data_IF_698904385235
#
_entry.id   IF_698904385235
#
_cell.length_a   1.000
_cell.length_b   1.000
_cell.length_c   1.000
_cell.angle_alpha   90.00
_cell.angle_beta   90.00
_cell.angle_gamma   90.00
#
_symmetry.space_group_name_H-M   'P 1'
#
loop_
_entity.id
_entity.type
_entity.pdbx_description
1 polymer ?
#
# COMPACT_ATOMS: atom_id res chain seq x y z
N UNK A 1 -15.25 7.84 -4.33
CA UNK A 1 -13.74 8.86 -4.35
C UNK A 1 -13.23 9.56 -5.15
N UNK A 2 -13.75 9.01 -6.65
CA UNK A 2 -13.11 9.50 -7.72
C UNK A 2 -14.52 11.28 -7.89
N UNK A 3 -15.59 10.87 -8.01
CA UNK A 3 -16.58 11.40 -7.82
C UNK A 3 -16.56 12.78 -6.73
N UNK A 4 -15.74 12.33 -5.24
CA UNK A 4 -15.47 13.34 -4.48
C UNK A 4 -14.24 14.38 -4.93
N UNK A 5 -13.32 13.66 -5.47
CA UNK A 5 -12.13 14.37 -6.31
C UNK A 5 -12.55 15.76 -7.70
N UNK A 6 -13.77 14.99 -8.40
CA UNK A 6 -14.32 15.78 -9.30
C UNK A 6 -15.36 17.11 -8.59
N UNK A 7 -15.46 17.31 -7.29
CA UNK A 7 -15.94 17.96 -6.91
C UNK A 7 -14.46 19.68 -6.14
N UNK A 8 -13.91 19.29 -5.68
CA UNK A 8 -12.60 19.68 -5.71
C UNK A 8 -11.40 18.91 -6.25
N UNK A 9 -11.01 18.78 -7.92
CA UNK A 9 -10.18 18.61 -8.75
C UNK A 9 -8.83 18.99 -8.66
N UNK A 10 -7.90 18.08 -8.61
CA UNK A 10 -6.41 18.26 -8.34
C UNK A 10 -5.92 18.97 -9.61
N UNK A 11 -4.72 19.83 -9.82
CA UNK A 11 -4.37 20.76 -10.78
C UNK A 11 -3.79 19.01 -11.37
N UNK A 12 -2.93 18.17 -10.69
CA UNK A 12 -2.39 17.16 -10.83
C UNK A 12 -2.30 15.82 -10.27
N UNK A 13 -2.79 15.05 -10.46
CA UNK A 13 -2.39 13.17 -10.30
C UNK A 13 -1.82 12.67 -10.47
N UNK A 14 -0.99 12.26 -9.75
CA UNK A 14 -0.17 10.65 -10.07
C UNK A 14 -0.51 9.41 -9.35
N UNK A 15 -1.12 8.09 -10.18
CA UNK A 15 -1.15 7.38 -9.18
C UNK A 15 -0.36 6.89 -8.02
N UNK A 16 -0.61 6.13 -7.33
CA UNK A 16 0.21 5.30 -6.45
C UNK A 16 0.54 4.11 -6.60
N UNK A 17 1.08 2.86 -5.85
CA UNK A 17 0.64 1.43 -6.16
C UNK A 17 -0.70 1.08 -6.15
N UNK A 18 -1.68 1.26 -4.83
CA UNK A 18 -2.72 0.75 -4.35
C UNK A 18 -3.90 1.48 -5.64
N UNK A 19 -3.61 1.81 -6.22
CA UNK A 19 -4.79 2.43 -7.88
C UNK A 19 -4.97 1.49 -8.65
N UNK A 20 -3.53 0.13 -8.66
CA UNK A 20 -3.85 -1.03 -9.28
C UNK A 20 -4.10 -2.13 -8.86
N UNK A 21 -4.94 -1.84 -6.99
CA UNK A 21 -5.46 -3.22 -6.53
C UNK A 21 -6.09 -4.13 -6.93
N UNK A 22 -6.62 -3.59 -8.18
CA UNK A 22 -8.46 -4.33 -8.65
C UNK A 22 -8.11 -4.22 -9.82
N UNK A 23 -6.80 -4.15 -10.28
CA UNK A 23 -6.41 -4.59 -11.51
C UNK A 23 -6.25 -3.21 -12.93
N UNK A 24 -5.63 -3.41 -14.14
CA UNK A 24 -5.54 -2.31 -15.06
C UNK A 24 -6.59 -2.32 -15.57
N UNK A 25 -7.66 -2.83 -15.52
CA UNK A 25 -8.93 -2.54 -16.45
C UNK A 25 -9.85 -1.78 -15.39
N UNK A 26 -10.46 -1.94 -13.87
CA UNK A 26 -10.67 -0.61 -13.27
C UNK A 26 -9.91 0.03 -13.24
N UNK A 27 -8.49 0.16 -12.91
CA UNK A 27 -7.66 1.68 -12.89
C UNK A 27 -7.59 2.35 -14.15
N UNK A 28 -7.89 1.69 -14.90
CA UNK A 28 -8.39 2.87 -16.44
C UNK A 28 -9.86 3.00 -16.48
N UNK A 29 -10.79 2.56 -16.12
CA UNK A 29 -12.10 2.74 -16.02
C UNK A 29 -12.21 3.99 -14.76
N UNK A 30 -11.88 4.18 -13.66
CA UNK A 30 -11.79 4.85 -12.96
C UNK A 30 -10.98 6.02 -12.74
N UNK A 31 -9.88 6.50 -13.23
CA UNK A 31 -9.12 7.27 -13.85
C UNK A 31 -9.49 8.07 -15.06
N UNK A 32 -10.46 7.41 -15.77
CA UNK A 32 -11.37 8.18 -17.18
C UNK A 32 -12.96 8.94 -16.48
N UNK A 33 -12.96 8.43 -15.66
CA UNK A 33 -14.09 9.48 -14.45
C UNK A 33 -13.51 10.70 -14.07
N UNK A 34 -12.28 10.54 -13.58
CA UNK A 34 -11.72 11.46 -13.60
C UNK A 34 -11.44 13.23 -14.24
N UNK A 35 -11.65 14.13 -13.53
CA UNK A 35 -11.70 15.83 -14.93
C UNK A 35 -10.71 16.81 -14.46
N UNK A 36 -9.73 16.20 -13.94
CA UNK A 36 -8.55 16.18 -13.17
C UNK A 36 -6.99 15.87 -14.31
N UNK A 37 -5.92 16.53 -14.64
CA UNK A 37 -4.64 16.09 -15.43
C UNK A 37 -4.15 14.56 -14.41
N UNK A 38 -3.53 13.56 -15.07
CA UNK A 38 -2.80 13.20 -14.87
C UNK A 38 -1.62 12.62 -15.51
N UNK A 39 -0.44 12.61 -14.88
CA UNK A 39 0.65 11.90 -15.14
C UNK A 39 0.98 10.91 -14.90
N UNK A 40 1.98 9.88 -16.06
CA UNK A 40 2.59 8.83 -15.35
C UNK A 40 3.40 8.83 -16.26
N UNK A 41 4.88 9.83 -16.14
CA UNK A 41 5.80 9.42 -16.79
C UNK A 41 7.25 8.45 -16.86
N UNK A 42 7.01 7.42 -15.87
CA UNK A 42 7.67 6.35 -16.26
C UNK A 42 6.45 4.95 -16.36
N UNK A 43 5.30 4.93 -16.38
CA UNK A 43 4.20 3.68 -16.32
C UNK A 43 4.07 3.48 -17.84
N UNK A 44 4.09 2.50 -18.40
CA UNK A 44 3.85 2.01 -19.67
C UNK A 44 2.75 0.95 -19.70
N UNK A 45 2.18 0.66 -20.82
CA UNK A 45 1.54 -1.46 -21.20
C UNK A 45 2.93 -1.70 -21.08
N UNK A 46 2.99 -3.04 -21.38
CA UNK A 46 4.43 -4.04 -21.94
C UNK A 46 4.68 -3.72 -23.40
N UNK A 47 3.62 -3.41 -24.42
CA UNK A 47 3.81 -3.06 -25.65
C UNK A 47 4.73 -1.63 -25.93
N UNK A 48 4.78 -1.16 -24.41
CA UNK A 48 5.16 0.28 -25.12
C UNK A 48 4.23 1.37 -24.88
N UNK A 49 3.41 1.18 -25.33
CA UNK A 49 1.79 2.20 -25.10
C UNK A 49 1.80 3.23 -24.22
N UNK A 50 1.35 4.03 -23.92
CA UNK A 50 0.93 5.41 -22.58
C UNK A 50 -0.73 4.72 -22.23
N UNK A 51 -0.83 4.92 -20.64
CA UNK A 51 -2.09 4.72 -20.50
C UNK A 51 -3.08 5.60 -21.16
N UNK A 52 -4.23 4.88 -21.56
CA UNK A 52 -5.31 6.42 -21.86
C UNK A 52 -5.43 7.57 -20.78
N UNK A 53 -5.47 8.92 -21.39
CA UNK A 53 -6.24 9.77 -20.33
C UNK A 53 -4.92 10.41 -19.99
N UNK A 54 -3.73 9.98 -19.63
CA UNK A 54 -2.68 10.21 -19.27
C UNK A 54 -1.27 10.86 -20.36
N UNK A 55 -0.55 12.08 -19.35
CA UNK A 55 0.77 12.58 -20.34
C UNK A 55 1.66 12.37 -19.25
N UNK A 56 2.90 12.36 -20.14
CA UNK A 56 4.50 12.04 -19.71
C UNK A 56 4.89 13.59 -18.68
N UNK A 57 4.55 14.49 -19.17
CA UNK A 57 4.31 15.89 -18.29
C UNK A 57 3.77 17.12 -18.62
N UNK A 58 3.80 17.94 -17.93
CA UNK A 58 2.96 18.88 -17.89
C UNK A 58 3.82 20.34 -17.65
N UNK A 59 3.50 21.39 -18.44
CA UNK A 59 4.29 22.63 -18.54
C UNK A 59 3.29 23.80 -18.11
N UNK A 60 3.58 24.94 -16.99
CA UNK A 60 3.11 25.99 -16.63
C UNK A 60 3.77 26.87 -16.13
N UNK A 61 2.98 28.23 -16.81
CA UNK A 61 3.88 29.27 -16.78
C UNK A 61 3.03 30.49 -15.70
N UNK A 62 4.11 30.69 -14.72
CA UNK A 62 3.36 31.40 -13.54
C UNK A 62 4.00 32.99 -13.78
N UNK A 63 3.26 33.89 -13.85
CA UNK A 63 4.45 35.33 -13.87
C UNK A 63 5.95 35.25 -14.85
N UNK A 64 5.46 34.35 -16.20
CA UNK A 64 6.70 34.26 -16.72
C UNK A 64 7.68 33.07 -16.60
N UNK A 65 7.97 32.54 -15.22
CA UNK A 65 8.23 31.56 -14.83
C UNK A 65 7.71 30.24 -15.02
N UNK A 66 8.22 29.62 -16.25
CA UNK A 66 7.86 27.92 -16.28
C UNK A 66 8.18 27.30 -15.38
N UNK A 67 7.43 26.15 -15.25
CA UNK A 67 7.71 25.24 -14.29
C UNK A 67 7.29 24.11 -15.07
N UNK A 68 8.19 22.81 -15.27
CA UNK A 68 7.50 21.83 -15.38
C UNK A 68 7.32 20.46 -14.49
N UNK A 69 6.63 19.52 -14.55
CA UNK A 69 6.03 18.75 -13.94
C UNK A 69 5.94 17.21 -14.69
N UNK A 70 6.67 16.40 -13.82
CA UNK A 70 6.16 14.36 -13.98
C UNK A 70 5.60 14.21 -12.88
N UNK A 71 5.18 12.83 -13.10
CA UNK A 71 4.54 12.28 -12.64
C UNK A 71 5.41 10.84 -12.45
N UNK A 72 5.87 10.21 -11.40
CA UNK A 72 6.03 8.66 -10.94
C UNK A 72 5.47 7.83 -10.19
N UNK A 73 5.18 6.88 -10.41
CA UNK A 73 5.16 5.56 -9.59
C UNK A 73 5.77 4.88 -9.61
N UNK A 74 6.32 4.31 -8.20
CA UNK A 74 7.70 3.27 -7.09
C UNK A 74 7.43 2.18 -8.60
N UNK A 75 8.90 1.79 -9.01
CA UNK A 75 9.18 0.67 -9.55
C UNK A 75 8.82 -0.35 -8.97
N UNK A 76 8.50 -0.47 -8.05
CA UNK A 76 8.31 -1.96 -7.03
C UNK A 76 6.71 -2.31 -6.93
N UNK A 77 5.74 -1.64 -7.72
CA UNK A 77 4.37 -1.29 -7.66
C UNK A 77 3.77 -2.47 -8.34
N UNK A 78 5.12 -3.84 -9.50
CA UNK A 78 4.62 -5.21 -9.39
C UNK A 78 4.57 -6.14 -8.60
N UNK A 79 5.52 -5.94 -7.68
CA UNK A 79 5.78 -6.77 -6.05
C UNK A 79 4.28 -6.52 -5.28
N UNK A 80 3.67 -5.01 -5.30
CA UNK A 80 3.14 -4.80 -4.05
C UNK A 80 1.99 -4.22 -4.41
N UNK A 81 1.00 -5.00 -6.04
CA UNK A 81 0.36 -4.30 -5.94
C UNK A 81 -0.36 -5.28 -7.19
N UNK A 82 -1.41 -5.23 -8.42
CA UNK A 82 -1.83 -5.88 -9.26
C UNK A 82 -2.00 -5.30 -10.32
N UNK A 83 -0.90 -4.45 -11.12
CA UNK A 83 -0.86 -3.94 -12.53
C UNK A 83 -1.38 -4.49 -13.64
N UNK A 84 -1.11 -6.06 -13.73
CA UNK A 84 -1.75 -6.67 -14.71
C UNK A 84 -0.19 -6.38 -15.80
N UNK A 85 -0.40 -5.99 -16.88
CA UNK A 85 -0.01 -5.87 -17.76
C UNK A 85 0.72 -4.10 -18.39
N UNK A 86 0.99 -3.55 -16.98
CA UNK A 86 1.11 -2.24 -17.05
C UNK A 86 2.93 -2.21 -16.20
N UNK A 87 3.88 -1.44 -16.73
CA UNK A 87 5.22 -2.11 -16.52
C UNK A 87 5.33 -0.58 -15.55
N UNK A 88 6.43 -0.24 -14.83
CA UNK A 88 7.18 0.86 -14.09
C UNK A 88 8.59 0.97 -14.59
N UNK A 89 8.89 2.37 -15.32
CA UNK A 89 10.10 2.51 -16.00
C UNK A 89 11.34 2.44 -14.49
N UNK A 90 12.50 2.56 -14.30
CA UNK A 90 13.43 3.13 -13.90
C UNK A 90 13.23 4.44 -13.12
N UNK A 91 12.94 5.06 -11.76
CA UNK A 91 12.46 6.43 -11.69
C UNK A 91 13.62 7.36 -11.63
N UNK A 92 15.02 6.85 -11.11
CA UNK A 92 15.83 7.56 -11.79
C UNK A 92 16.29 8.16 -13.05
N UNK A 93 16.39 7.22 -13.62
CA UNK A 93 16.52 7.13 -15.67
C UNK A 93 15.09 8.05 -15.48
N UNK A 94 14.28 8.04 -15.48
CA UNK A 94 12.79 8.62 -16.31
C UNK A 94 12.81 9.95 -16.05
N UNK A 95 13.53 9.90 -14.69
CA UNK A 95 13.39 11.38 -13.71
C UNK A 95 14.48 12.41 -14.76
N UNK A 96 15.97 11.33 -14.94
CA UNK A 96 17.30 12.29 -15.33
C UNK A 96 16.84 12.47 -16.90
N UNK A 97 16.19 11.78 -17.77
CA UNK A 97 15.73 12.16 -19.32
C UNK A 97 14.45 13.29 -18.77
N UNK A 98 13.51 12.98 -18.49
CA UNK A 98 12.48 13.77 -18.47
C UNK A 98 12.87 14.79 -18.06
N UNK A 99 13.66 15.15 -16.46
CA UNK A 99 13.88 16.97 -16.28
C UNK A 99 14.67 17.39 -17.46
N UNK A 100 15.80 16.54 -18.03
CA UNK A 100 16.57 16.81 -18.90
C UNK A 100 16.20 18.22 -20.15
N UNK A 101 14.58 17.32 -20.80
CA UNK A 101 13.47 17.80 -21.85
C UNK A 101 13.17 18.71 -21.24
N UNK A 102 12.55 19.08 -19.83
CA UNK A 102 12.03 19.98 -19.69
C UNK A 102 12.43 20.78 -19.45
N UNK A 103 13.70 21.01 -18.77
CA UNK A 103 14.85 22.39 -19.00
C UNK A 103 15.01 22.91 -20.55
N UNK A 104 15.46 21.38 -21.58
CA UNK A 104 15.61 22.16 -23.20
C UNK A 104 14.10 22.66 -23.68
N UNK A 105 13.16 22.10 -23.32
CA UNK A 105 11.99 22.91 -23.20
C UNK A 105 11.43 24.20 -22.31
N UNK A 106 12.33 24.86 -21.73
CA UNK A 106 12.61 26.39 -21.37
C UNK A 106 12.05 25.92 -20.08
N UNK A 107 12.04 24.79 -19.06
CA UNK A 107 11.47 25.13 -17.56
C UNK A 107 12.61 25.56 -16.72
N UNK A 108 12.47 26.46 -15.71
CA UNK A 108 12.76 27.53 -14.78
C UNK A 108 12.98 26.10 -13.21
N UNK A 109 12.23 25.30 -13.82
CA UNK A 109 12.19 24.50 -12.30
C UNK A 109 11.15 23.48 -12.73
N UNK A 110 11.63 22.54 -11.86
CA UNK A 110 11.33 20.87 -12.57
C UNK A 110 10.57 20.34 -11.13
N UNK A 111 9.53 20.15 -11.41
CA UNK A 111 8.71 19.47 -9.93
C UNK A 111 8.39 17.68 -10.37
N UNK A 112 8.68 16.58 -9.35
CA UNK A 112 8.39 15.45 -9.48
C UNK A 112 7.19 15.67 -8.44
N UNK A 113 6.09 14.89 -9.24
CA UNK A 113 4.92 14.18 -8.53
C UNK A 113 5.30 13.07 -8.12
N UNK A 114 5.35 12.72 -6.96
CA UNK A 114 5.67 10.94 -7.26
C UNK A 114 4.94 10.10 -5.79
N UNK A 115 4.98 8.80 -6.61
CA UNK A 115 4.64 8.16 -5.41
C UNK A 115 5.64 6.85 -4.82
N UNK A 116 6.50 7.31 -4.15
CA UNK A 116 7.84 6.73 -4.00
C UNK A 116 8.79 6.89 -2.31
N UNK A 117 9.26 5.70 -1.87
CA UNK A 117 10.03 6.09 -1.15
C UNK A 117 10.71 6.41 -0.93
N UNK A 118 10.94 7.16 0.91
CA UNK A 118 11.66 8.61 1.31
C UNK A 118 13.20 8.59 0.57
N UNK A 119 13.91 7.32 0.58
CA UNK A 119 15.17 7.43 -0.05
C UNK A 119 15.28 7.53 -1.40
N UNK A 120 13.86 7.02 -2.62
CA UNK A 120 14.00 7.60 -3.63
C UNK A 120 13.92 9.29 -3.91
N UNK A 121 12.99 9.59 -2.89
CA UNK A 121 12.48 11.06 -3.13
C UNK A 121 13.97 11.57 -3.26
N UNK A 122 14.78 11.70 -2.09
CA UNK A 122 16.20 12.19 -1.79
C UNK A 122 16.92 11.58 -2.97
N UNK A 123 17.00 10.73 -3.56
CA UNK A 123 17.91 10.39 -4.89
C UNK A 123 17.57 10.78 -6.02
N UNK A 124 15.81 11.31 -5.95
CA UNK A 124 15.29 12.44 -7.47
C UNK A 124 16.36 13.39 -7.10
N UNK A 125 15.53 14.19 -5.82
CA UNK A 125 16.48 15.79 -5.84
C UNK A 125 17.82 15.68 -6.57
N UNK A 126 18.76 14.36 -5.36
CA UNK A 126 20.27 14.56 -5.64
C UNK A 126 20.79 14.31 -6.87
N UNK A 127 20.40 13.18 -7.49
CA UNK A 127 20.95 12.14 -8.81
C UNK A 127 20.14 12.02 -9.95
N UNK A 128 18.79 13.07 -9.90
CA UNK A 128 18.12 13.01 -10.95
C UNK A 128 18.09 15.24 -11.74
N UNK A 129 18.22 16.08 -11.07
CA UNK A 129 17.94 16.78 -11.21
C UNK A 129 16.78 17.53 -11.28
N UNK A 130 16.06 17.04 -10.05
CA UNK A 130 14.83 17.42 -9.42
C UNK A 130 14.76 18.77 -8.88
N UNK A 131 14.01 19.76 -8.78
CA UNK A 131 14.00 20.92 -8.06
C UNK A 131 12.95 20.61 -6.57
N UNK A 132 12.16 20.28 -7.21
CA UNK A 132 10.92 19.71 -6.30
C UNK A 132 10.08 18.52 -5.93
N UNK A 133 10.13 17.80 -5.35
CA UNK A 133 9.27 16.55 -4.57
C UNK A 133 8.33 16.79 -4.04
N UNK A 134 6.85 16.37 -4.57
CA UNK A 134 6.01 16.47 -3.49
C UNK A 134 5.81 14.82 -3.89
N UNK A 135 5.42 14.38 -2.57
CA UNK A 135 6.21 12.87 -2.59
C UNK A 135 4.40 12.26 -1.66
N UNK A 136 4.74 10.78 -1.59
CA UNK A 136 3.71 9.98 -1.12
C UNK A 136 3.96 8.39 -0.94
N UNK A 137 3.51 7.69 -0.06
CA UNK A 137 3.60 6.06 -0.32
C UNK A 137 4.45 5.75 1.11
N UNK A 138 5.95 6.69 1.70
CA UNK A 138 5.73 6.20 2.96
C UNK A 138 4.94 6.56 4.36
N UNK A 139 3.93 6.96 4.10
CA UNK A 139 2.96 7.54 5.20
C UNK A 139 3.81 8.84 6.11
N UNK A 140 4.81 9.47 5.35
CA UNK A 140 5.61 10.66 6.36
C UNK A 140 5.17 11.55 6.32
N UNK A 141 5.27 12.51 7.49
CA UNK A 141 4.78 14.05 7.58
C UNK A 141 6.29 14.51 7.14
N UNK A 142 6.21 14.98 6.22
CA UNK A 142 8.37 15.22 5.90
C UNK A 142 7.77 16.15 5.65
N UNK A 143 8.71 17.78 5.54
CA UNK A 143 9.08 18.82 5.31
C UNK A 143 10.48 19.24 5.16
N UNK A 144 10.82 19.23 3.72
CA UNK A 144 12.50 19.43 3.97
C UNK A 144 13.01 20.57 2.55
N UNK A 145 13.75 21.27 3.60
CA UNK A 145 14.65 22.38 2.12
C UNK A 145 16.16 22.82 2.16
N UNK A 146 16.72 22.97 1.47
CA UNK A 146 18.45 22.45 1.72
C UNK A 146 19.05 24.01 1.09
N UNK A 147 17.88 25.38 0.56
CA UNK A 147 18.10 26.20 -0.10
C UNK A 147 18.02 25.93 -1.75
N UNK A 148 18.05 24.78 -1.89
CA UNK A 148 18.26 24.68 -3.34
C UNK A 148 17.09 23.91 -4.26
N UNK A 149 16.65 22.63 -2.98
CA UNK A 149 15.79 21.38 -3.19
C UNK A 149 14.69 21.54 -2.04
N UNK A 150 13.36 20.98 -2.35
CA UNK A 150 12.31 20.89 -1.31
C UNK A 150 11.71 19.40 -1.80
N UNK A 151 11.53 18.90 -0.39
CA UNK A 151 10.95 17.68 -0.55
C UNK A 151 9.53 17.79 0.52
N UNK A 152 8.18 17.64 0.07
CA UNK A 152 7.09 17.36 0.95
C UNK A 152 6.53 16.43 1.05
N UNK A 153 6.01 15.54 1.88
CA UNK A 153 4.76 14.25 1.80
C UNK A 153 4.09 14.63 3.04
N UNK A 154 2.87 14.64 2.91
CA UNK A 154 1.66 15.33 3.54
C UNK A 154 0.91 13.71 4.23
N UNK A 155 1.60 12.96 5.05
CA UNK A 155 1.29 11.68 5.27
C UNK A 155 0.24 10.69 4.87
N UNK A 156 -0.58 9.81 5.48
CA UNK A 156 -1.44 9.41 4.86
C UNK A 156 -3.15 9.74 4.94
N UNK A 157 -4.08 9.33 4.48
CA UNK A 157 -5.60 9.48 4.44
C UNK A 157 -5.95 10.73 4.54
N UNK A 158 -5.01 12.05 4.08
CA UNK A 158 -5.11 13.25 4.20
C UNK A 158 -5.19 13.54 5.78
N UNK A 159 -4.78 13.38 6.56
CA UNK A 159 -4.52 14.09 8.17
C UNK A 159 -3.79 15.22 8.13
N UNK A 160 -2.71 15.55 7.14
CA UNK A 160 -2.33 16.95 6.96
C UNK A 160 -2.41 17.32 5.22
N UNK A 161 -2.70 18.49 5.37
CA UNK A 161 -2.23 19.32 4.07
C UNK A 161 -1.10 20.42 4.51
N UNK A 162 0.07 19.87 3.04
CA UNK A 162 1.40 20.80 3.27
C UNK A 162 0.64 21.93 2.06
N UNK A 163 0.97 23.24 2.34
CA UNK A 163 0.92 24.35 1.35
C UNK A 163 2.74 24.54 1.40
N UNK A 164 3.12 24.56 0.21
CA UNK A 164 4.37 25.55 -0.38
C UNK A 164 4.38 26.63 -0.99
N UNK A 165 4.53 27.37 -0.61
CA UNK A 165 4.32 28.64 -1.48
C UNK A 165 5.46 29.15 -1.82
N UNK A 166 5.60 29.56 -2.97
CA UNK A 166 7.23 29.45 -3.81
C UNK A 166 7.50 30.97 -4.26
N UNK A 167 8.17 31.53 -3.88
CA UNK A 167 8.38 33.11 -4.01
C UNK A 167 9.33 33.01 -5.40
N UNK A 168 9.76 33.48 -6.21
CA UNK A 168 10.36 33.54 -7.41
C UNK A 168 11.49 34.99 -7.59
N UNK A 169 12.49 35.03 -7.51
CA UNK A 169 13.27 36.56 -8.20
C UNK A 169 13.78 36.03 -9.64
N UNK A 170 13.19 36.58 -10.29
CA UNK A 170 13.57 36.84 -11.84
C UNK A 170 14.77 37.80 -12.27
N UNK A 171 15.99 37.46 -12.52
CA UNK A 171 16.87 38.52 -12.85
C UNK A 171 17.88 37.88 -14.20
N UNK A 172 18.96 38.40 -14.53
CA UNK A 172 19.99 38.39 -15.16
C UNK A 172 21.12 38.36 -14.41
N UNK A 173 21.99 37.05 -14.94
CA UNK A 173 23.35 37.06 -14.73
C UNK A 173 24.11 36.52 -15.51
N UNK A 174 25.51 37.28 -16.17
CA UNK A 174 26.34 37.24 -17.30
C UNK A 174 25.28 36.96 -18.66
N UNK A 175 24.55 37.67 -18.68
CA UNK A 175 23.72 37.89 -20.24
C UNK A 175 23.25 36.80 -19.83
N UNK A 176 22.41 35.87 -19.12
CA UNK A 176 21.68 34.69 -18.97
C UNK A 176 20.90 35.12 -17.99
N UNK A 177 19.16 34.64 -18.47
CA UNK A 177 18.90 34.57 -17.23
C UNK A 177 18.93 33.79 -16.34
N UNK A 178 18.02 34.00 -15.13
CA UNK A 178 18.78 33.30 -13.81
C UNK A 178 17.57 33.70 -12.96
N UNK A 179 16.53 32.37 -12.27
CA UNK A 179 15.72 32.29 -11.63
C UNK A 179 16.16 31.79 -10.43
N UNK A 180 15.72 32.22 -8.94
CA UNK A 180 15.53 32.18 -7.71
C UNK A 180 14.80 31.74 -7.38
N UNK A 181 14.30 30.83 -6.02
CA UNK A 181 13.25 30.62 -5.29
C UNK A 181 13.23 29.96 -3.88
N UNK A 182 11.86 30.54 -3.06
CA UNK A 182 12.06 30.16 -1.65
C UNK A 182 10.81 29.37 -1.49
N UNK A 183 10.56 28.64 -0.55
CA UNK A 183 9.54 28.34 -0.11
C UNK A 183 9.22 28.65 0.93
N UNK A 184 8.06 29.04 1.34
CA UNK A 184 7.06 29.12 2.56
C UNK A 184 6.47 28.00 2.77
N UNK A 185 6.63 27.44 3.90
CA UNK A 185 5.61 26.14 4.28
C UNK A 185 4.76 26.43 5.11
N UNK A 186 3.22 26.01 5.04
CA UNK A 186 2.36 25.97 5.94
C UNK A 186 1.75 24.23 6.06
N UNK A 187 1.39 23.76 7.20
CA UNK A 187 1.39 22.38 7.47
C UNK A 187 0.07 22.65 7.95
N UNK A 188 -1.58 22.12 7.74
CA UNK A 188 -2.57 22.03 7.93
C UNK A 188 -3.05 20.33 8.25
N UNK A 189 -3.69 20.82 9.83
CA UNK A 189 -4.04 19.55 10.48
C UNK A 189 -5.43 19.69 10.72
N UNK A 190 -5.98 18.44 9.26
CA UNK A 190 -7.41 18.58 8.57
C UNK A 190 -8.30 18.13 9.69
N UNK A 191 -8.18 17.79 10.44
CA UNK A 191 -9.03 17.21 11.68
C UNK A 191 -9.85 18.67 12.27
N UNK A 192 -9.20 20.09 11.93
CA UNK A 192 -9.48 21.17 12.22
C UNK A 192 -10.43 22.06 11.32
N UNK A 193 -10.56 21.22 10.34
CA UNK A 193 -10.95 22.34 8.99
C UNK A 193 -12.63 22.15 8.79
N UNK A 194 -13.37 22.89 8.84
CA UNK A 194 -14.99 22.50 8.52
C UNK A 194 -14.85 22.27 7.27
N UNK A 195 -15.57 21.08 6.64
CA UNK A 195 -16.05 20.26 5.83
C UNK A 195 -16.66 21.22 4.82
N UNK A 196 -16.29 21.10 3.28
CA UNK A 196 -17.40 22.02 2.43
C UNK A 196 -18.51 21.63 2.42
N UNK A 197 -19.91 22.00 3.16
CA UNK A 197 -21.48 21.48 3.11
C UNK A 197 -21.48 20.56 1.82
N UNK A 198 -21.17 20.94 0.29
CA UNK A 198 -21.57 20.14 -0.41
C UNK A 198 -21.35 18.58 -0.28
N UNK A 199 -19.58 18.34 -0.23
CA UNK A 199 -18.93 17.63 0.13
C UNK A 199 -18.95 16.38 1.22
N UNK A 200 -19.65 17.26 2.23
CA UNK A 200 -19.94 16.30 3.58
C UNK A 200 -21.51 16.07 3.19
N UNK A 201 -22.35 16.68 2.87
CA UNK A 201 -23.46 16.17 2.30
C UNK A 201 -23.21 14.40 1.23
N UNK A 202 -22.78 14.66 0.69
CA UNK A 202 -22.41 13.59 -0.59
C UNK A 202 -21.85 12.18 0.09
N UNK A 203 -20.92 12.79 1.53
CA UNK A 203 -19.97 12.02 1.80
C UNK A 203 -21.14 11.36 2.56
N UNK A 204 -22.20 11.50 3.17
CA UNK A 204 -23.32 11.49 4.41
C UNK A 204 -23.80 10.38 2.97
N UNK A 205 -24.23 10.93 2.09
CA UNK A 205 -25.55 10.34 1.51
C UNK A 205 -24.61 8.73 0.78
N UNK A 206 -23.60 8.73 0.73
CA UNK A 206 -22.76 7.35 0.60
C UNK A 206 -22.81 6.79 2.03
N UNK A 207 -22.68 7.19 2.95
CA UNK A 207 -22.81 6.58 4.23
C UNK A 207 -23.94 5.89 4.67
N UNK A 208 -25.33 6.63 4.82
CA UNK A 208 -26.49 5.97 4.30
C UNK A 208 -26.80 4.55 3.68
N UNK A 209 -26.45 4.78 2.26
CA UNK A 209 -26.67 3.98 1.66
C UNK A 209 -25.26 2.51 2.01
N UNK A 210 -24.58 2.60 2.58
CA UNK A 210 -23.66 1.40 2.63
C UNK A 210 -24.00 1.15 4.46
N UNK A 211 -24.57 1.88 4.76
CA UNK A 211 -24.48 1.85 6.68
C UNK A 211 -25.63 0.31 6.56
N UNK A 212 -26.61 0.06 6.06
CA UNK A 212 -27.71 -0.69 5.73
C UNK A 212 -27.10 -1.99 5.12
N UNK A 213 -26.25 -2.13 4.71
CA UNK A 213 -25.73 -3.66 4.22
C UNK A 213 -24.48 -3.70 4.91
N UNK A 214 -23.09 -2.87 5.59
CA UNK A 214 -22.19 -3.21 6.32
C UNK A 214 -22.43 -2.96 7.86
N UNK A 215 -23.48 -2.39 8.80
CA UNK A 215 -23.33 -2.28 10.00
C UNK A 215 -24.22 -3.79 10.25
N UNK A 216 -24.25 -4.85 9.70
CA UNK A 216 -25.56 -6.12 9.98
C UNK A 216 -24.37 -7.20 10.95
N UNK A 217 -24.82 -7.08 11.99
CA UNK A 217 -23.82 -7.91 13.23
C UNK A 217 -23.68 -9.44 12.53
N UNK A 218 -22.14 -9.77 12.72
CA UNK A 218 -21.99 -10.90 12.72
C UNK A 218 -21.62 -11.73 13.21
N UNK A 219 -20.69 -11.33 14.26
CA UNK A 219 -20.77 -12.06 15.50
C UNK A 219 -20.37 -10.98 16.84
N UNK A 220 -19.72 -11.62 17.90
CA UNK A 220 -18.84 -10.63 18.75
C UNK A 220 -17.57 -11.23 19.47
N UNK A 221 -17.06 -10.32 19.54
CA UNK A 221 -15.27 -10.55 20.55
C UNK A 221 -15.48 -10.78 22.10
N UNK A 222 -15.07 -11.33 22.26
CA UNK A 222 -15.01 -11.55 23.78
C UNK A 222 -13.87 -11.41 24.24
N UNK A 223 -12.52 -10.52 23.28
CA UNK A 223 -11.59 -10.44 23.31
C UNK A 223 -11.12 -9.23 22.76
N UNK A 224 -9.73 -8.40 23.32
CA UNK A 224 -9.26 -7.20 22.54
C UNK A 224 -8.92 -7.69 20.64
N UNK A 225 -9.21 -6.77 19.86
CA UNK A 225 -8.85 -6.96 18.73
C UNK A 225 -8.27 -5.94 17.90
N UNK A 226 -6.70 -5.88 18.47
CA UNK A 226 -5.64 -4.96 17.69
C UNK A 226 -5.16 -5.01 16.71
N UNK A 227 -5.48 -4.05 15.92
CA UNK A 227 -5.26 -4.34 14.24
C UNK A 227 -4.04 -2.74 13.84
N UNK A 228 -3.78 -2.04 15.02
CA UNK A 228 -2.76 -1.43 14.67
C UNK A 228 -1.51 -1.43 13.96
N UNK A 229 -0.58 -0.66 13.26
CA UNK A 229 0.14 -1.29 12.36
C UNK A 229 1.52 -1.54 13.24
N UNK A 230 1.66 -1.01 14.45
CA UNK A 230 2.35 -1.33 15.38
C UNK A 230 2.43 -3.16 15.94
N UNK A 231 1.41 -3.35 15.86
CA UNK A 231 1.14 -4.81 16.34
C UNK A 231 1.08 -5.53 15.29
N UNK A 232 -0.20 -5.42 13.88
CA UNK A 232 -0.19 -6.62 13.51
C UNK A 232 1.17 -6.52 12.08
N UNK A 233 1.88 -5.77 12.45
CA UNK A 233 3.14 -5.77 11.55
C UNK A 233 4.60 -5.88 12.73
N UNK A 234 4.64 -6.01 13.54
CA UNK A 234 5.78 -6.69 14.00
C UNK A 234 5.63 -8.04 15.21
N UNK A 235 4.36 -8.42 15.41
CA UNK A 235 4.37 -9.91 16.25
C UNK A 235 2.92 -9.96 15.69
N UNK A 236 2.76 -11.68 17.21
CA UNK A 236 1.51 -11.77 16.93
C UNK A 236 0.35 -11.14 17.01
N UNK A 237 -0.74 -11.07 16.37
CA UNK A 237 -1.89 -10.40 16.52
C UNK A 237 -3.28 -11.14 16.72
N UNK A 238 -4.12 -11.35 17.84
CA UNK A 238 -5.73 -11.98 17.28
C UNK A 238 -6.34 -11.79 15.78
N UNK A 239 -6.39 -10.32 15.33
CA UNK A 239 -7.37 -10.46 14.02
C UNK A 239 -6.26 -11.19 13.37
N UNK A 240 -5.16 -11.19 12.86
CA UNK A 240 -4.53 -11.90 11.80
C UNK A 240 -4.27 -13.07 12.32
N UNK A 241 -4.56 -13.57 13.33
CA UNK A 241 -4.70 -15.23 13.63
C UNK A 241 -6.12 -15.78 13.28
N UNK A 242 -7.12 -14.68 13.80
CA UNK A 242 -8.32 -14.90 12.86
C UNK A 242 -8.80 -14.95 11.50
N UNK A 243 -8.14 -14.08 11.09
CA UNK A 243 -7.53 -14.44 9.67
C UNK A 243 -7.29 -15.40 9.04
N UNK A 244 -5.80 -15.35 9.33
CA UNK A 244 -5.24 -16.67 8.96
C UNK A 244 -6.02 -18.07 9.25
N UNK A 245 -6.57 -18.52 10.39
CA UNK A 245 -7.46 -19.35 10.82
C UNK A 245 -8.87 -19.49 9.86
N UNK A 246 -9.67 -18.76 9.56
CA UNK A 246 -10.63 -18.55 8.62
C UNK A 246 -10.44 -18.76 7.19
N UNK A 247 -9.38 -18.28 6.91
CA UNK A 247 -8.64 -18.62 5.14
C UNK A 247 -8.40 -20.19 5.28
N UNK A 248 -7.71 -20.29 5.79
CA UNK A 248 -7.09 -22.22 6.13
C UNK A 248 -8.69 -23.27 6.88
N UNK A 249 -9.52 -22.23 7.36
CA UNK A 249 -10.48 -23.43 7.84
C UNK A 249 -11.44 -23.43 6.12
N UNK A 250 -11.84 -21.94 5.64
CA UNK A 250 -12.37 -21.69 4.36
C UNK A 250 -12.21 -22.60 2.98
N UNK A 251 -10.62 -23.02 2.93
CA UNK A 251 -10.62 -24.03 1.76
C UNK A 251 -9.77 -25.50 2.22
N UNK A 252 -9.85 -25.53 3.61
CA UNK A 252 -9.38 -27.33 4.78
C UNK A 252 -8.24 -26.95 4.08
N UNK A 253 -7.18 -26.15 4.40
CA UNK A 253 -5.62 -26.83 4.19
C UNK A 253 -4.83 -27.10 5.53
N UNK A 254 -4.25 -27.09 5.21
CA UNK A 254 -2.99 -27.84 6.34
C UNK A 254 -2.74 -26.41 7.71
N UNK A 255 -2.50 -25.45 6.36
CA UNK A 255 -1.61 -24.16 6.88
C UNK A 255 -2.58 -22.93 6.57
N UNK A 256 -2.39 -21.69 7.44
CA UNK A 256 -2.85 -20.95 6.66
C UNK A 256 -1.83 -19.47 7.29
N UNK A 257 -1.71 -18.78 5.60
CA UNK A 257 -1.03 -17.31 5.66
C UNK A 257 -1.12 -16.22 5.11
N UNK A 258 -1.54 -14.73 6.64
CA UNK A 258 -1.51 -13.92 5.80
C UNK A 258 -1.01 -12.91 6.33
N UNK A 259 -0.77 -11.43 5.56
CA UNK A 259 0.61 -10.46 5.43
C UNK A 259 -0.10 -9.81 6.72
N UNK A 260 0.49 -9.22 8.08
CA UNK A 260 0.23 -8.05 8.02
C UNK A 260 0.09 -6.39 7.65
N UNK A 261 0.55 -6.18 6.54
CA UNK A 261 0.12 -5.90 5.06
C UNK A 261 -1.40 -5.35 4.88
N UNK A 262 -2.02 -6.58 4.24
CA UNK A 262 -3.17 -7.08 4.05
C UNK A 262 -4.14 -6.13 5.19
N UNK A 263 -4.28 -6.08 6.92
CA UNK A 263 -5.12 -5.65 7.87
C UNK A 263 -4.78 -4.07 7.72
N UNK A 264 -5.53 -3.49 6.93
CA UNK A 264 -5.96 -1.86 7.23
C UNK A 264 -6.38 -1.36 8.24
N UNK A 265 -7.33 -1.26 9.12
CA UNK A 265 -8.08 -0.59 9.96
C UNK A 265 -7.21 -0.02 11.30
N UNK A 266 -6.03 -0.51 11.70
CA UNK A 266 -5.10 0.70 12.16
C UNK A 266 -5.80 1.16 13.34
N UNK A 267 -6.66 0.33 14.41
CA UNK A 267 -7.58 0.54 15.53
C UNK A 267 -7.68 -0.56 16.55
N UNK A 268 -8.06 -0.18 17.67
CA UNK A 268 -8.31 -1.04 18.64
C UNK A 268 -9.64 -1.38 18.49
N UNK A 269 -10.48 -2.47 18.80
CA UNK A 269 -11.70 -3.54 19.06
C UNK A 269 -11.76 -3.69 20.39
N UNK A 270 -12.39 -3.13 21.36
CA UNK A 270 -12.48 -3.93 22.53
C UNK A 270 -13.31 -4.60 22.93
N UNK A 271 -12.90 -5.71 24.31
CA UNK A 271 -13.29 -7.04 24.81
C UNK A 271 -14.79 -6.26 24.93
N UNK A 272 -16.46 -7.51 24.09
CA UNK A 272 -17.54 -7.00 24.10
C UNK A 272 -18.12 -6.54 22.78
N UNK A 273 -17.04 -6.23 21.72
CA UNK A 273 -17.23 -5.40 20.78
C UNK A 273 -18.19 -6.27 19.92
N UNK A 274 -19.59 -6.06 19.18
CA UNK A 274 -20.15 -6.62 18.52
C UNK A 274 -19.57 -6.14 16.45
N UNK A 275 -18.70 -7.20 16.34
CA UNK A 275 -18.18 -7.50 14.93
C UNK A 275 -19.48 -7.09 14.01
N UNK A 276 -18.98 -6.10 12.91
CA UNK A 276 -19.91 -5.98 11.51
C UNK A 276 -19.03 -6.52 10.47
N UNK A 277 -20.24 -6.29 9.12
CA UNK A 277 -19.68 -6.21 7.75
C UNK A 277 -18.71 -5.35 7.48
N UNK A 278 -18.89 -4.07 8.55
CA UNK A 278 -18.35 -2.89 7.94
C UNK A 278 -17.12 -2.99 8.56
N UNK A 279 -16.64 -3.67 9.71
CA UNK A 279 -15.32 -3.95 10.47
C UNK A 279 -14.14 -4.80 9.32
N UNK A 280 -14.84 -5.77 9.07
CA UNK A 280 -14.04 -6.91 8.74
C UNK A 280 -13.70 -6.11 6.95
N UNK A 281 -14.43 -5.42 6.60
CA UNK A 281 -14.26 -4.86 5.21
C UNK A 281 -13.35 -3.46 4.99
N UNK A 282 -13.15 -3.37 6.32
CA UNK A 282 -12.48 -1.92 6.84
C UNK A 282 -11.22 -2.63 7.09
N UNK A 283 -10.86 -3.56 7.54
CA UNK A 283 -9.38 -4.40 8.35
C UNK A 283 -9.08 -5.02 6.93
N UNK A 284 -9.48 -5.41 6.01
CA UNK A 284 -9.20 -6.07 4.61
C UNK A 284 -9.99 -5.78 3.03
N UNK A 285 -9.80 -4.57 2.89
CA UNK A 285 -10.04 -3.55 1.88
C UNK A 285 -9.91 -4.11 0.53
N UNK A 286 -8.24 -4.52 0.21
CA UNK A 286 -7.88 -5.55 -0.87
C UNK A 286 -8.70 -6.27 -1.87
N UNK A 287 -9.55 -6.60 -1.72
CA UNK A 287 -10.54 -7.45 -2.66
C UNK A 287 -9.70 -8.88 -2.81
N UNK A 288 -8.71 -9.20 -1.85
CA UNK A 288 -8.12 -10.30 -2.23
C UNK A 288 -8.85 -11.93 -1.96
N UNK A 289 -8.48 -12.12 -2.84
CA UNK A 289 -9.20 -14.01 -2.74
C UNK A 289 -8.37 -15.42 -1.82
N UNK A 290 -9.09 -15.94 -1.33
CA UNK A 290 -8.42 -17.27 -0.43
C UNK A 290 -8.39 -18.32 -1.53
N UNK A 291 -6.89 -18.41 -1.65
CA UNK A 291 -6.38 -19.32 -3.33
C UNK A 291 -5.62 -20.57 -1.83
N UNK A 292 -5.49 -22.05 -2.36
CA UNK A 292 -4.67 -22.68 -1.85
C UNK A 292 -3.85 -23.16 -3.01
N UNK A 293 -2.51 -23.47 -2.61
CA UNK A 293 -1.07 -24.36 -2.78
C UNK A 293 -0.76 -25.14 -2.19
N UNK A 294 -0.10 -25.70 -3.15
CA UNK A 294 0.40 -27.49 -2.67
C UNK A 294 1.82 -27.22 -2.78
N UNK A 295 2.63 -26.71 -1.56
CA UNK A 295 4.40 -26.41 -1.31
C UNK A 295 4.32 -27.32 -0.66
N UNK A 296 6.11 -27.68 -1.02
CA UNK A 296 7.34 -28.32 -0.42
C UNK A 296 7.65 -27.84 1.47
N UNK A 297 7.15 -28.31 2.20
CA UNK A 297 7.86 -27.54 3.19
C UNK A 297 9.45 -26.54 3.51
N UNK A 298 9.89 -26.93 2.37
CA UNK A 298 10.95 -25.90 2.33
C UNK A 298 10.60 -25.11 2.07
N UNK A 299 10.15 -24.79 1.53
CA UNK A 299 8.79 -23.67 0.47
C UNK A 299 8.53 -22.83 1.79
N UNK A 300 8.10 -23.55 2.88
CA UNK A 300 7.25 -22.60 4.34
C UNK A 300 8.18 -22.39 4.79
N UNK A 301 9.64 -23.02 5.08
CA UNK A 301 10.81 -22.53 5.84
C UNK A 301 11.44 -20.88 5.15
N UNK A 302 11.13 -21.13 4.13
CA UNK A 302 11.45 -20.10 3.08
C UNK A 302 10.40 -18.65 3.36
N UNK A 303 9.34 -18.72 3.28
CA UNK A 303 8.27 -18.62 3.82
C UNK A 303 8.36 -17.59 5.14
N UNK A 304 8.25 -18.24 5.98
CA UNK A 304 8.76 -17.83 7.15
C UNK A 304 10.01 -16.96 7.51
N UNK A 305 11.23 -17.30 6.66
CA UNK A 305 12.20 -16.90 6.93
C UNK A 305 11.96 -15.47 6.80
N UNK A 306 11.49 -15.04 5.47
CA UNK A 306 10.88 -14.17 4.48
C UNK A 306 9.86 -13.44 5.46
N UNK A 307 9.53 -13.61 6.01
CA UNK A 307 7.89 -12.98 6.64
C UNK A 307 8.70 -12.04 7.73
N UNK A 308 10.03 -12.63 8.40
CA UNK A 308 10.28 -12.47 10.14
C UNK A 308 11.90 -11.81 9.90
N UNK A 309 11.93 -11.27 8.36
CA UNK A 309 13.15 -11.13 8.00
C UNK A 309 13.95 -9.63 8.73
N UNK A 310 12.27 -8.97 9.07
CA UNK A 310 12.69 -7.55 9.72
C UNK A 310 12.63 -7.34 11.19
N UNK A 311 11.63 -8.11 11.59
CA UNK A 311 11.73 -8.45 13.06
C UNK A 311 12.55 -7.73 13.82
N UNK A 312 12.58 -6.87 14.88
CA UNK A 312 11.27 -6.74 15.37
C UNK A 312 10.57 -5.60 15.00
N UNK A 313 11.37 -4.71 13.40
CA UNK A 313 10.66 -3.44 12.65
C UNK A 313 9.43 -3.95 12.17
N UNK A 314 8.58 -2.81 11.79
CA UNK A 314 7.37 -2.94 11.52
C UNK A 314 7.20 -2.91 10.37
N UNK A 315 7.13 -3.98 9.11
CA UNK A 315 6.98 -4.49 7.72
C UNK A 315 5.64 -5.03 7.49
N UNK A 316 5.28 -4.92 6.10
CA UNK A 316 3.86 -5.28 5.22
C UNK A 316 3.85 -6.70 5.56
N UNK A 317 5.07 -7.35 4.69
CA UNK A 317 5.38 -8.65 4.96
C UNK A 317 5.46 -9.73 6.01
N UNK A 318 5.23 -9.11 7.32
CA UNK A 318 5.16 -9.59 8.43
C UNK A 318 4.01 -10.80 8.79
N UNK A 319 4.49 -11.66 9.14
CA UNK A 319 3.19 -12.84 8.79
C UNK A 319 2.49 -13.50 9.71
N UNK A 320 1.62 -13.95 9.33
CA UNK A 320 0.62 -14.19 10.57
C UNK A 320 0.40 -15.36 10.31
N UNK A 321 -0.02 -16.34 11.28
CA UNK A 321 -0.17 -18.18 10.65
C UNK A 321 -0.96 -19.12 10.89
N UNK A 322 -1.77 -19.82 10.54
CA UNK A 322 -2.58 -21.43 10.91
C UNK A 322 -2.30 -22.22 10.81
N UNK A 323 -2.75 -23.11 11.94
CA UNK A 323 -2.13 -24.64 12.24
C UNK A 323 -0.64 -24.88 12.27
N UNK A 324 -0.09 -23.88 12.42
CA UNK A 324 1.37 -23.94 13.02
C UNK A 324 1.95 -23.07 14.25
N UNK A 325 2.74 -23.82 14.47
CA UNK A 325 3.73 -22.98 15.46
C UNK A 325 5.52 -22.54 15.01
N UNK A 326 5.46 -21.31 15.97
CA UNK A 326 7.57 -21.06 15.24
C UNK A 326 7.82 -20.39 16.30
N UNK A 327 9.14 -20.61 16.44
CA UNK A 327 10.21 -19.58 17.48
C UNK A 327 10.83 -18.56 16.19
N UNK A 328 10.93 -17.69 16.51
CA UNK A 328 11.64 -16.68 16.19
C UNK A 328 12.69 -15.62 16.43
N UNK A 329 14.14 -15.73 16.30
CA UNK A 329 15.13 -15.14 17.52
C UNK A 329 15.75 -14.22 16.48
N UNK A 330 15.06 -12.78 16.91
CA UNK A 330 15.42 -11.57 16.67
C UNK A 330 17.06 -11.33 16.58
N UNK A 331 17.78 -11.87 17.22
CA UNK A 331 19.10 -11.83 17.27
C UNK A 331 19.88 -12.47 16.16
N UNK A 332 19.50 -13.31 15.49
CA UNK A 332 20.00 -13.86 14.39
C UNK A 332 19.82 -12.89 13.25
N UNK A 333 20.89 -13.52 12.03
CA UNK A 333 20.66 -12.54 10.83
C UNK A 333 19.47 -12.89 9.89
N UNK A 334 18.50 -12.21 8.80
CA UNK A 334 18.09 -12.94 8.64
C UNK A 334 18.13 -14.06 7.52
N UNK A 335 17.15 -14.58 7.77
CA UNK A 335 17.47 -16.13 7.06
C UNK A 335 18.08 -17.26 7.80
N UNK A 336 17.99 -16.76 8.91
CA UNK A 336 18.33 -17.92 9.89
C UNK A 336 17.98 -17.79 11.32
N UNK A 337 16.13 -17.09 11.18
CA UNK A 337 15.46 -16.61 12.47
C UNK A 337 14.78 -17.52 13.31
N UNK A 338 14.19 -18.74 12.36
CA UNK A 338 13.43 -19.72 12.30
C UNK A 338 14.01 -21.10 12.86
N UNK A 339 13.13 -21.45 14.07
CA UNK A 339 13.21 -22.78 14.53
C UNK A 339 11.93 -23.20 15.17
N UNK A 340 12.40 -24.45 15.27
CA UNK A 340 10.85 -25.01 15.98
C UNK A 340 9.46 -24.98 15.42
N UNK A 341 9.73 -25.20 13.92
CA UNK A 341 8.63 -25.29 13.56
C UNK A 341 7.35 -25.88 13.53
N UNK A 342 6.45 -26.28 13.75
CA UNK A 342 5.27 -27.54 14.42
C UNK A 342 4.10 -27.08 13.37
N UNK A 343 3.61 -28.66 12.40
CA UNK A 343 2.74 -28.18 11.67
C UNK A 343 1.35 -28.95 12.56
N UNK A 344 0.86 -28.87 13.06
CA UNK A 344 -0.37 -29.64 13.89
C UNK A 344 0.64 -29.84 15.07
N UNK A 345 0.88 -31.09 15.57
CA UNK A 345 1.41 -31.72 16.85
C UNK A 345 2.72 -32.19 16.00
N UNK A 346 3.44 -31.83 14.71
CA UNK A 346 4.86 -32.51 14.78
C UNK A 346 5.42 -31.63 13.90
N UNK A 347 7.18 -31.60 13.79
CA UNK A 347 7.50 -30.76 13.19
C UNK A 347 7.61 -30.74 11.66
N UNK A 348 7.83 -29.63 11.38
CA UNK A 348 7.79 -29.20 9.64
C UNK A 348 8.85 -30.23 9.00
N UNK A 349 8.11 -31.02 8.37
CA UNK A 349 9.31 -31.75 7.11
C UNK A 349 10.08 -30.93 5.76
N UNK A 350 10.83 -30.29 5.85
CA UNK A 350 11.63 -29.70 4.78
C UNK A 350 10.64 -30.54 2.96
N UNK A 351 11.14 -31.87 3.08
CA UNK A 351 10.38 -32.41 1.80
C UNK A 351 9.01 -32.43 1.69
N UNK A 352 8.05 -32.91 2.72
CA UNK A 352 6.57 -33.26 2.46
C UNK A 352 6.11 -31.74 2.33
N UNK A 353 5.07 -32.31 1.19
CA UNK A 353 4.24 -30.92 0.43
C UNK A 353 3.05 -31.41 1.62
N UNK A 354 2.26 -29.77 1.88
CA UNK A 354 1.69 -29.48 2.67
C UNK A 354 0.81 -28.37 1.68
N UNK A 355 -0.63 -28.46 2.08
CA UNK A 355 -1.45 -27.69 1.57
C UNK A 355 -1.63 -26.33 2.34
N UNK A 356 -1.59 -24.87 1.26
CA UNK A 356 -1.05 -23.80 2.05
C UNK A 356 -2.31 -23.12 1.57
N UNK A 357 -3.65 -22.31 2.70
CA UNK A 357 -4.53 -20.89 2.14
C UNK A 357 -3.66 -20.15 2.69
N UNK A 358 -3.70 -19.12 1.69
CA UNK A 358 -2.90 -18.03 1.56
C UNK A 358 -3.86 -17.05 0.43
N UNK A 359 -3.70 -15.20 0.62
CA UNK A 359 -4.54 -14.83 -0.05
C UNK A 359 -3.79 -14.61 -1.66
N UNK A 360 -4.23 -14.56 -2.87
CA UNK A 360 -3.65 -14.55 -4.45
C UNK A 360 -2.81 -13.50 -4.47
N UNK A 361 -2.99 -12.17 -3.83
CA UNK A 361 -2.09 -11.39 -3.47
C UNK A 361 -0.50 -12.08 -3.28
N UNK A 362 -0.42 -12.34 -1.42
CA UNK A 362 0.87 -12.66 -1.69
C UNK A 362 1.25 -14.44 -2.16
N UNK A 363 0.51 -15.10 -2.64
CA UNK A 363 0.38 -16.80 -4.12
C UNK A 363 0.60 -16.30 -5.07
N UNK A 364 1.01 -14.69 -5.55
CA UNK A 364 1.66 -14.49 -6.72
C UNK A 364 3.09 -13.42 -6.51
N UNK A 365 3.82 -13.85 -5.26
CA UNK A 365 4.89 -13.59 -4.81
C UNK A 365 4.91 -12.14 -4.13
N UNK A 366 3.79 -11.61 -3.92
CA UNK A 366 3.33 -10.20 -3.05
C UNK A 366 4.16 -10.16 -1.63
N UNK A 367 4.45 -9.04 -1.18
CA UNK A 367 4.93 -8.53 -0.05
C UNK A 367 6.54 -9.19 -0.13
N UNK A 368 6.98 -9.86 -1.94
CA UNK A 368 8.16 -10.24 -1.99
C UNK A 368 8.44 -12.17 -1.86
N UNK A 369 6.99 -12.50 -1.26
CA UNK A 369 6.78 -14.14 -0.92
C UNK A 369 7.12 -15.16 -2.50
N UNK A 370 7.90 -14.55 -3.40
CA UNK A 370 8.55 -15.06 -4.96
C UNK A 370 8.42 -16.54 -4.41
N UNK A 371 8.67 -17.24 -3.42
CA UNK A 371 9.01 -18.60 -2.82
C UNK A 371 7.38 -19.39 -3.19
N UNK A 372 6.67 -18.44 -3.17
CA UNK A 372 5.03 -19.64 -3.06
C UNK A 372 4.14 -19.68 -4.60
N UNK A 373 5.18 -18.50 -5.69
CA UNK A 373 5.17 -18.99 -6.94
C UNK A 373 5.44 -20.30 -7.48
N UNK A 374 5.86 -21.06 -6.67
CA UNK A 374 6.87 -22.74 -7.14
C UNK A 374 6.02 -23.55 -6.57
N UNK A 375 4.49 -23.18 -5.67
CA UNK A 375 3.51 -24.03 -5.44
C UNK A 375 2.52 -24.74 -6.40
N UNK A 376 1.61 -25.44 -6.30
CA UNK A 376 0.90 -26.35 -7.17
C UNK A 376 -0.26 -25.44 -6.96
N UNK A 377 -1.27 -24.97 -7.87
CA UNK A 377 -2.27 -24.06 -7.66
C UNK A 377 -3.48 -25.29 -7.38
N UNK A 378 -4.19 -24.89 -6.00
CA UNK A 378 -4.98 -25.88 -6.37
C UNK A 378 -6.50 -25.32 -6.46
N UNK A 379 -6.45 -23.85 -5.22
CA UNK A 379 -7.43 -23.24 -6.14
C UNK A 379 -6.82 -22.26 -6.56
N UNK A 380 -7.14 -21.68 -7.37
CA UNK A 380 -6.40 -20.09 -8.11
C UNK A 380 -7.29 -18.97 -7.58
N UNK A 381 -7.45 -17.88 -8.61
CA UNK A 381 -7.70 -16.43 -8.37
C UNK A 381 -9.03 -16.36 -9.00
N UNK A 382 -9.01 -16.69 -9.63
CA UNK A 382 -10.85 -16.99 -10.63
C UNK A 382 -11.66 -18.02 -9.68
N UNK A 383 -11.25 -19.14 -9.02
CA UNK A 383 -12.16 -19.61 -8.42
C UNK A 383 -12.00 -19.18 -6.81
N UNK A 384 -11.49 -17.97 -6.13
CA UNK A 384 -10.97 -17.78 -5.25
C UNK A 384 -12.44 -17.35 -4.41
N UNK A 385 -13.08 -17.25 -2.93
CA UNK A 385 -13.86 -16.14 -2.82
C UNK A 385 -13.22 -14.89 -2.25
N UNK A 386 -14.24 -14.04 -1.60
CA UNK A 386 -12.86 -12.68 -1.25
C UNK A 386 -12.08 -13.36 0.47
N UNK A 387 -11.34 -13.32 0.64
CA UNK A 387 -11.01 -13.44 2.01
C UNK A 387 -11.53 -13.06 3.04
N UNK A 388 -12.36 -11.46 2.92
CA UNK A 388 -13.17 -10.93 3.93
C UNK A 388 -14.68 -11.83 3.60
N UNK A 389 -14.72 -12.28 2.98
CA UNK A 389 -16.01 -13.26 2.77
C UNK A 389 -16.27 -14.69 4.00
N UNK A 390 -14.79 -14.94 4.10
CA UNK A 390 -14.34 -16.52 4.58
C UNK A 390 -14.32 -15.78 5.85
N UNK A 391 -13.67 -14.60 6.54
CA UNK A 391 -13.67 -13.76 7.94
C UNK A 391 -14.94 -13.78 8.36
N UNK A 392 -15.87 -13.27 7.65
CA UNK A 392 -17.12 -13.17 7.95
C UNK A 392 -17.87 -14.10 8.25
N UNK A 393 -17.86 -15.21 7.55
CA UNK A 393 -18.39 -16.49 7.68
C UNK A 393 -17.86 -17.68 8.77
N UNK A 394 -16.77 -17.13 9.00
CA UNK A 394 -15.85 -18.05 10.23
C UNK A 394 -16.50 -17.03 11.19
N UNK A 395 -16.12 -16.04 11.32
CA UNK A 395 -17.04 -14.95 12.86
C UNK A 395 -18.64 -15.51 12.78
N UNK A 396 -19.27 -15.69 11.74
CA UNK A 396 -20.52 -16.53 12.19
C UNK A 396 -20.88 -17.90 12.86
N UNK A 397 -20.09 -18.77 12.26
CA UNK A 397 -19.85 -19.74 12.50
C UNK A 397 -19.39 -19.95 14.34
N UNK A 398 -18.53 -19.18 14.42
CA UNK A 398 -18.06 -19.35 15.97
C UNK A 398 -18.84 -18.61 16.82
N UNK A 399 -20.07 -17.38 16.44
CA UNK A 399 -20.98 -16.57 16.89
C UNK A 399 -20.28 -15.92 17.68
N UNK A 400 -19.51 -16.01 18.39
CA UNK A 400 -17.91 -15.11 19.82
C UNK A 400 -16.85 -15.47 19.20
N UNK A 401 -16.19 -14.25 18.69
CA UNK A 401 -14.13 -14.41 18.82
C UNK A 401 -13.59 -14.86 20.44
N UNK A 402 -12.91 -16.54 20.46
CA UNK A 402 -12.36 -15.88 21.90
C UNK A 402 -10.75 -16.34 21.37
N UNK A 403 -10.67 -16.46 19.77
CA UNK A 403 -9.44 -16.74 19.41
C UNK A 403 -8.59 -15.44 19.69
N UNK A 404 -7.23 -15.62 21.25
CA UNK A 404 -6.22 -14.21 21.19
C UNK A 404 -4.89 -14.19 20.81
N UNK A 405 -4.05 -14.17 21.28
CA UNK A 405 -2.68 -14.39 21.16
C UNK A 405 -2.37 -15.54 21.86
N UNK A 406 -2.25 -16.44 20.91
CA UNK A 406 -2.13 -17.81 21.65
C UNK A 406 -1.02 -18.73 21.66
N UNK A 407 0.07 -18.00 21.19
CA UNK A 407 1.35 -18.19 21.27
C UNK A 407 2.02 -19.09 20.00
N UNK A 408 1.32 -18.90 19.09
CA UNK A 408 2.03 -19.58 17.56
C UNK A 408 3.36 -19.19 17.26
N UNK A 409 3.19 -17.62 17.17
CA UNK A 409 4.18 -17.15 17.22
C UNK A 409 5.07 -16.78 18.92
N UNK A 410 6.04 -17.09 18.82
CA UNK A 410 7.37 -16.67 19.87
C UNK A 410 8.32 -16.16 19.65
N UNK A 411 8.39 -15.06 19.79
CA UNK A 411 10.01 -14.06 19.37
C UNK A 411 9.90 -14.14 20.36
N UNK A 412 12.03 -14.30 20.21
CA UNK A 412 12.84 -13.84 21.01
C UNK A 412 13.87 -12.71 21.01
#
# INVERSE_FOLDING_TARGET
>A
MIELLNMAPPDILVPGNHEYDYGPEEFIKRMNEGKFAKLATNTRYKDGSKLPGFEDTMMKEFSGVKIGFMGLTTEDTPDISSPGNITFSSNIDTAKSTGAALRESGADMVVAVVHTATKMDFDLLYKAGVDVVLSGHDHNLHVFYDGRKALVESKEEAEYVTIMDIEFDVGESRGKRRVRWWPNFRIIDTANVTPDPAVAEKVAGYEATLSKELDVAIGTSDIELDTRKASVRTGEAAFGNLTADAMRTAVGADIGFTNGGGIRGNKIYDAGHTLTRRDVLTELPFGNGTVKLEVAGSVILAALEHGYRSAPEAQGGFLHISGMKVTIDTSKPAGSRVSNVMVGDAPLDPAKMYTLATNDFMGRGGDGYKMLRSGKVLIDQSSAKLMANDVMVYVRKLGTVKTGIDGRLTIK
#
